data_IF_506805741612
#
_entry.id   IF_506805741612
#
_cell.length_a   1.000
_cell.length_b   1.000
_cell.length_c   1.000
_cell.angle_alpha   90.00
_cell.angle_beta   90.00
_cell.angle_gamma   90.00
#
_symmetry.space_group_name_H-M   'P 1'
#
loop_
_entity.id
_entity.type
_entity.pdbx_description
1 polymer ?
#
# COMPACT_ATOMS: atom_id res chain seq x y z
N UNK A 1 -46.64 -61.45 -6.52
CA UNK A 1 -46.17 -60.22 -5.78
C UNK A 1 -45.30 -59.55 -6.41
N UNK A 2 -45.71 -57.73 -6.46
CA UNK A 2 -44.56 -57.17 -7.13
C UNK A 2 -43.84 -55.94 -5.71
N UNK A 3 -42.72 -56.36 -5.27
CA UNK A 3 -41.55 -55.33 -4.92
C UNK A 3 -41.64 -53.67 -5.21
N UNK A 4 -42.35 -53.37 -4.59
CA UNK A 4 -41.93 -51.51 -5.06
C UNK A 4 -40.97 -51.02 -4.17
N UNK A 5 -39.83 -51.10 -4.49
CA UNK A 5 -38.56 -51.02 -4.05
C UNK A 5 -38.21 -48.94 -4.38
N UNK A 6 -38.73 -48.35 -3.30
CA UNK A 6 -38.80 -46.73 -3.27
C UNK A 6 -37.31 -46.68 -2.50
N UNK A 7 -36.59 -46.07 -3.84
CA UNK A 7 -35.00 -45.46 -3.56
C UNK A 7 -35.22 -44.28 -3.32
N UNK A 8 -34.80 -43.46 -1.61
CA UNK A 8 -35.13 -42.56 -1.36
C UNK A 8 -33.49 -41.54 -1.77
N UNK A 9 -34.04 -41.17 -2.92
CA UNK A 9 -32.55 -39.95 -3.06
C UNK A 9 -32.09 -38.97 -1.70
N UNK A 10 -31.08 -39.11 -1.18
CA UNK A 10 -31.02 -37.66 -0.02
C UNK A 10 -29.75 -37.15 -0.83
N UNK A 11 -30.23 -35.61 -1.66
CA UNK A 11 -29.56 -35.17 -1.77
C UNK A 11 -28.74 -34.28 -0.51
N UNK A 12 -27.56 -34.44 -0.23
CA UNK A 12 -27.06 -33.74 0.59
C UNK A 12 -26.33 -32.47 -0.02
N UNK A 13 -26.96 -31.18 0.40
CA UNK A 13 -26.31 -30.11 -0.30
C UNK A 13 -25.50 -29.55 0.72
N UNK A 14 -23.87 -30.26 0.63
CA UNK A 14 -22.84 -29.56 1.65
C UNK A 14 -22.98 -27.70 1.12
N UNK A 15 -22.99 -26.99 1.50
CA UNK A 15 -22.73 -25.61 1.89
C UNK A 15 -21.55 -25.62 2.43
N UNK A 16 -20.57 -25.35 1.80
CA UNK A 16 -19.13 -24.86 2.56
C UNK A 16 -19.41 -23.19 2.43
N UNK A 17 -19.25 -22.91 3.28
CA UNK A 17 -19.31 -21.69 4.03
C UNK A 17 -17.78 -21.69 4.39
N UNK A 18 -16.76 -21.40 3.99
CA UNK A 18 -15.19 -21.18 4.17
C UNK A 18 -15.61 -19.57 4.32
N UNK A 19 -15.67 -19.55 5.85
CA UNK A 19 -16.02 -17.78 6.47
C UNK A 19 -13.97 -17.55 6.67
N UNK A 20 -14.00 -16.86 5.18
CA UNK A 20 -12.95 -16.13 5.22
C UNK A 20 -13.48 -14.90 5.85
N UNK A 21 -12.67 -14.35 7.19
CA UNK A 21 -12.79 -13.52 7.92
C UNK A 21 -13.06 -12.06 6.89
N UNK A 22 -13.84 -11.90 6.74
CA UNK A 22 -14.62 -10.12 5.85
C UNK A 22 -14.49 -8.98 6.79
N UNK A 23 -12.83 -9.30 7.45
CA UNK A 23 -12.65 -7.70 7.16
C UNK A 23 -12.97 -6.77 5.91
N UNK A 24 -13.87 -6.21 6.09
CA UNK A 24 -13.61 -5.11 4.99
C UNK A 24 -12.70 -4.20 4.06
N UNK A 25 -12.57 -3.97 3.33
CA UNK A 25 -11.67 -3.88 2.35
C UNK A 25 -11.02 -2.99 3.07
N UNK A 26 -9.53 -2.67 3.16
CA UNK A 26 -8.89 -1.66 4.26
C UNK A 26 -8.31 -0.38 2.99
N UNK A 27 -7.31 0.26 3.87
CA UNK A 27 -6.63 1.22 2.73
C UNK A 27 -5.57 0.53 2.76
N UNK A 28 -5.16 0.53 0.68
CA UNK A 28 -3.75 0.24 0.91
C UNK A 28 -2.68 0.95 0.04
N UNK A 29 -1.65 0.54 -0.21
CA UNK A 29 -0.94 1.71 -0.58
C UNK A 29 0.21 0.05 -1.71
N UNK A 30 0.05 0.81 -2.87
CA UNK A 30 0.80 0.03 -4.12
C UNK A 30 1.68 1.43 -4.90
N UNK A 31 3.34 1.20 -4.40
CA UNK A 31 4.06 2.00 -4.76
C UNK A 31 4.10 2.97 -4.15
N UNK A 32 3.74 4.22 -4.67
CA UNK A 32 3.16 5.47 -4.23
C UNK A 32 1.93 6.13 -4.05
N UNK A 33 1.20 5.15 -4.72
CA UNK A 33 -0.29 5.22 -4.95
C UNK A 33 -1.23 5.21 -3.84
N UNK A 34 -1.64 5.86 -2.94
CA UNK A 34 -2.43 5.57 -1.87
C UNK A 34 -4.27 5.26 -2.38
N UNK A 35 -4.54 4.05 -2.31
CA UNK A 35 -6.10 3.44 -2.01
C UNK A 35 -6.95 3.38 -1.13
N UNK A 36 -7.92 4.53 -1.48
CA UNK A 36 -9.25 4.53 -0.10
C UNK A 36 -9.84 3.07 -0.09
N UNK A 37 -10.05 2.34 1.24
CA UNK A 37 -11.48 1.17 1.08
C UNK A 37 -12.38 1.32 0.73
N UNK A 38 -13.05 2.74 0.59
CA UNK A 38 -14.47 2.71 -0.21
C UNK A 38 -14.15 2.59 -1.48
N UNK A 39 -13.18 3.30 -2.39
CA UNK A 39 -13.07 3.09 -3.64
C UNK A 39 -12.46 2.25 -3.90
N UNK A 40 -12.09 1.15 -3.33
CA UNK A 40 -11.91 -0.42 -3.57
C UNK A 40 -12.80 -1.50 -3.40
N UNK A 41 -13.69 -1.12 -2.13
CA UNK A 41 -15.16 -1.43 -2.44
C UNK A 41 -16.09 -1.30 -3.06
N UNK A 42 -16.06 -0.09 -4.26
CA UNK A 42 -16.97 -0.15 -5.28
C UNK A 42 -16.24 -0.64 -6.22
N UNK A 43 -14.69 -0.62 -6.37
CA UNK A 43 -13.89 -1.70 -7.65
C UNK A 43 -14.34 -3.02 -7.42
N UNK A 44 -14.36 -3.81 -6.15
CA UNK A 44 -14.54 -4.92 -5.84
C UNK A 44 -15.82 -5.58 -6.22
N UNK A 45 -16.80 -4.93 -5.91
CA UNK A 45 -18.31 -4.67 -6.12
C UNK A 45 -19.06 -4.67 -7.89
N UNK A 46 -17.92 -3.70 -8.66
CA UNK A 46 -17.81 -3.60 -10.01
C UNK A 46 -17.60 -4.37 -10.95
N UNK A 47 -16.12 -4.90 -10.24
CA UNK A 47 -15.85 -6.53 -10.91
C UNK A 47 -16.30 -7.71 -10.06
N UNK A 48 -16.97 -7.79 -9.94
CA UNK A 48 -17.65 -8.74 -9.41
C UNK A 48 -18.99 -8.85 -10.18
N UNK A 49 -19.83 -7.55 -10.49
CA UNK A 49 -21.04 -7.75 -11.61
C UNK A 49 -20.31 -7.66 -13.17
N UNK A 50 -19.12 -7.22 -13.48
CA UNK A 50 -18.72 -7.64 -14.80
C UNK A 50 -17.90 -9.30 -14.92
N UNK A 51 -18.00 -9.86 -13.82
CA UNK A 51 -17.67 -11.53 -14.02
C UNK A 51 -18.76 -12.08 -14.13
N UNK A 52 -20.30 -11.95 -13.11
CA UNK A 52 -21.33 -11.93 -12.89
C UNK A 52 -21.99 -12.18 -14.63
N UNK A 53 -22.09 -11.12 -15.29
CA UNK A 53 -22.17 -10.46 -16.97
C UNK A 53 -21.21 -10.47 -18.07
N UNK A 54 -20.64 -11.57 -17.78
CA UNK A 54 -19.10 -11.08 -18.72
C UNK A 54 -19.51 -11.94 -20.02
N UNK A 55 -19.50 -10.89 -20.87
CA UNK A 55 -19.49 -10.79 -22.19
C UNK A 55 -18.34 -11.01 -23.06
N UNK A 56 -17.90 -11.24 -23.99
CA UNK A 56 -16.64 -11.78 -24.68
C UNK A 56 -16.53 -10.78 -25.14
N UNK A 57 -17.09 -9.30 -24.97
CA UNK A 57 -16.50 -8.26 -25.49
C UNK A 57 -15.55 -7.21 -23.90
N UNK A 58 -15.79 -7.93 -23.13
CA UNK A 58 -15.35 -7.46 -21.67
C UNK A 58 -13.73 -8.05 -21.89
N UNK A 59 -12.80 -7.13 -21.90
CA UNK A 59 -11.41 -7.36 -21.40
C UNK A 59 -11.06 -7.39 -20.11
N UNK A 60 -11.84 -7.06 -19.35
CA UNK A 60 -11.54 -7.22 -17.67
C UNK A 60 -12.82 -7.47 -16.70
N UNK A 61 -13.06 -8.58 -15.55
CA UNK A 61 -11.86 -8.76 -15.08
C UNK A 61 -11.08 -10.25 -16.14
N UNK A 62 -9.62 -10.41 -15.63
CA UNK A 62 -8.65 -11.39 -16.46
C UNK A 62 -8.79 -12.23 -15.41
N UNK A 63 -8.29 -13.72 -15.76
CA UNK A 63 -7.76 -14.37 -14.80
C UNK A 63 -6.44 -14.05 -14.43
N UNK A 64 -6.27 -14.67 -12.76
CA UNK A 64 -4.60 -13.64 -12.61
C UNK A 64 -4.05 -15.07 -11.52
N UNK A 65 -3.08 -15.73 -11.75
CA UNK A 65 -1.85 -16.26 -11.16
C UNK A 65 -1.97 -15.79 -9.30
N UNK A 66 -2.28 -16.34 -8.85
CA UNK A 66 -2.05 -16.22 -7.53
C UNK A 66 -1.13 -16.67 -6.49
N UNK A 67 -0.41 -17.41 -7.21
CA UNK A 67 1.02 -18.64 -6.38
C UNK A 67 1.89 -17.81 -6.28
N UNK A 68 2.40 -17.12 -6.61
CA UNK A 68 3.82 -16.27 -6.62
C UNK A 68 3.52 -14.74 -5.05
N UNK A 69 2.25 -14.50 -5.82
CA UNK A 69 1.79 -13.12 -4.52
C UNK A 69 1.12 -13.57 -3.34
N UNK A 70 0.11 -14.10 -3.68
CA UNK A 70 -0.72 -14.88 -2.41
C UNK A 70 -0.77 -16.11 -1.67
N UNK A 71 0.00 -17.19 -2.67
CA UNK A 71 -0.06 -18.57 -2.49
C UNK A 71 -1.07 -19.32 -2.40
N UNK A 72 -2.10 -18.56 -3.52
CA UNK A 72 -3.18 -19.56 -3.66
C UNK A 72 -3.26 -20.17 -4.62
N UNK A 73 -2.57 -21.10 -5.24
CA UNK A 73 -2.67 -21.91 -6.21
C UNK A 73 -4.36 -22.76 -6.46
N UNK A 74 -4.96 -23.19 -5.57
CA UNK A 74 -5.82 -23.67 -5.56
C UNK A 74 -7.35 -23.17 -5.87
N UNK A 75 -7.76 -21.97 -6.20
CA UNK A 75 -8.49 -20.98 -6.66
C UNK A 75 -8.45 -19.99 -7.92
N UNK A 76 -9.53 -20.10 -8.28
CA UNK A 76 -9.18 -19.06 -9.68
C UNK A 76 -9.34 -17.55 -9.36
N UNK A 77 -8.11 -16.82 -9.19
CA UNK A 77 -8.33 -15.49 -9.00
C UNK A 77 -8.75 -14.65 -10.54
N UNK A 78 -9.12 -13.19 -10.29
CA UNK A 78 -9.37 -12.69 -10.95
C UNK A 78 -8.77 -11.12 -11.15
N UNK A 79 -8.10 -10.23 -11.64
CA UNK A 79 -8.08 -9.43 -11.46
C UNK A 79 -8.30 -8.36 -12.36
N UNK A 80 -8.96 -7.04 -11.81
CA UNK A 80 -9.45 -5.77 -12.54
C UNK A 80 -9.20 -4.59 -12.30
N UNK A 81 -8.68 -3.62 -13.40
CA UNK A 81 -7.88 -2.11 -12.71
C UNK A 81 -8.51 -1.63 -11.66
N UNK A 82 -7.72 -0.89 -10.68
CA UNK A 82 -8.54 0.13 -9.90
C UNK A 82 -9.07 1.29 -10.12
N UNK A 83 -8.76 1.53 -11.38
CA UNK A 83 -9.34 2.96 -11.90
C UNK A 83 -10.34 3.55 -12.38
N UNK A 84 -10.42 1.88 -13.11
CA UNK A 84 -11.54 1.79 -14.56
C UNK A 84 -13.36 2.43 -13.60
N UNK A 85 -13.63 3.55 -14.33
CA UNK A 85 -15.29 3.43 -13.40
C UNK A 85 -16.05 2.12 -13.93
N UNK A 86 -16.43 1.42 -12.91
CA UNK A 86 -17.04 -0.17 -12.76
C UNK A 86 -18.40 -0.39 -13.30
N UNK A 87 -18.80 0.83 -14.09
CA UNK A 87 -20.16 1.06 -14.85
C UNK A 87 -20.21 1.13 -16.36
N UNK A 88 -18.92 1.04 -16.47
CA UNK A 88 -19.22 0.83 -17.82
C UNK A 88 -18.43 0.10 -18.71
N UNK A 89 -18.53 -0.80 -19.89
CA UNK A 89 -17.60 -1.26 -20.33
C UNK A 89 -16.43 -1.02 -20.80
N UNK A 90 -15.14 -1.19 -19.77
CA UNK A 90 -14.01 -0.46 -20.61
C UNK A 90 -13.63 -1.47 -21.91
N UNK A 91 -13.66 -0.21 -22.76
CA UNK A 91 -13.29 -0.41 -24.46
C UNK A 91 -11.78 -0.10 -24.86
N UNK A 92 -11.49 0.57 -24.19
CA UNK A 92 -9.86 0.94 -24.04
C UNK A 92 -9.18 2.26 -23.18
N UNK A 93 -7.78 2.64 -23.20
CA UNK A 93 -6.84 3.45 -22.60
C UNK A 93 -6.18 2.90 -22.07
N UNK A 94 -5.64 4.41 -21.24
CA UNK A 94 -4.55 3.35 -20.36
C UNK A 94 -5.58 2.94 -18.77
N UNK A 95 -5.44 2.02 -17.92
CA UNK A 95 -5.62 1.22 -17.09
C UNK A 95 -5.20 1.45 -15.85
N UNK A 96 -3.99 2.22 -15.93
CA UNK A 96 -3.07 2.51 -14.91
C UNK A 96 -2.22 1.28 -14.20
N UNK A 97 -1.67 1.27 -13.50
CA UNK A 97 -0.82 0.11 -12.84
C UNK A 97 -1.25 -0.73 -11.71
N UNK A 98 -2.57 -0.17 -11.09
CA UNK A 98 -2.73 -0.56 -9.88
C UNK A 98 -4.29 -1.73 -10.58
N UNK A 99 -4.33 -3.24 -9.68
CA UNK A 99 -5.18 -3.99 -10.15
C UNK A 99 -5.58 -4.71 -8.22
N UNK A 100 -7.07 -5.10 -8.30
CA UNK A 100 -7.71 -5.25 -7.48
C UNK A 100 -7.60 -6.94 -7.99
N UNK A 101 -7.37 -7.85 -6.94
CA UNK A 101 -7.50 -9.24 -7.55
C UNK A 101 -9.07 -9.58 -6.42
N UNK A 102 -9.76 -10.27 -6.67
CA UNK A 102 -10.98 -10.79 -6.34
C UNK A 102 -11.11 -12.63 -6.77
N UNK A 103 -11.27 -13.43 -5.87
CA UNK A 103 -11.61 -15.16 -5.95
C UNK A 103 -13.29 -14.71 -7.28
N UNK A 104 -13.75 -16.00 -7.44
CA UNK A 104 -14.80 -16.51 -8.28
C UNK A 104 -15.90 -15.76 -7.01
N UNK A 105 -16.03 -16.35 -6.03
CA UNK A 105 -16.56 -15.50 -4.77
C UNK A 105 -17.35 -14.33 -4.76
N UNK A 106 -16.18 -13.48 -5.56
CA UNK A 106 -16.06 -11.72 -5.14
C UNK A 106 -15.54 -11.57 -3.61
N UNK A 107 -15.12 -12.25 -2.76
CA UNK A 107 -14.10 -12.05 -2.03
C UNK A 107 -12.80 -11.63 -2.39
N UNK A 108 -12.71 -10.19 -1.45
CA UNK A 108 -11.21 -9.15 -2.32
C UNK A 108 -9.72 -10.29 -1.69
N UNK A 109 -8.91 -10.50 -2.25
CA UNK A 109 -7.98 -11.10 -1.80
C UNK A 109 -6.94 -10.01 -1.55
N UNK A 110 -6.92 -9.32 -2.25
CA UNK A 110 -5.92 -7.82 -2.06
C UNK A 110 -5.55 -6.94 -3.63
N UNK A 111 -4.71 -6.71 -3.76
CA UNK A 111 -4.23 -5.21 -4.45
C UNK A 111 -2.68 -5.86 -5.29
N UNK A 112 -2.10 -5.46 -6.23
CA UNK A 112 -1.01 -5.75 -6.68
C UNK A 112 -0.96 -4.60 -7.82
N UNK A 113 0.67 -3.85 -8.34
CA UNK A 113 0.47 -3.32 -9.29
C UNK A 113 1.65 -3.62 -10.02
N UNK A 114 1.36 -3.54 -11.14
CA UNK A 114 2.38 -3.94 -12.23
C UNK A 114 3.57 -2.72 -12.57
N UNK A 115 4.58 -3.51 -12.24
CA UNK A 115 6.01 -2.90 -13.07
C UNK A 115 6.36 -3.54 -14.21
N UNK A 116 7.85 -2.80 -14.64
CA UNK A 116 8.35 -3.07 -15.91
C UNK A 116 8.43 -4.84 -15.55
N UNK A 117 8.70 -5.79 -14.83
CA UNK A 117 9.05 -7.08 -14.92
C UNK A 117 7.80 -8.04 -14.38
N UNK A 118 7.22 -7.73 -13.31
CA UNK A 118 5.95 -8.41 -12.99
C UNK A 118 4.87 -7.33 -12.38
N UNK A 119 4.26 -8.46 -11.36
CA UNK A 119 3.14 -7.87 -10.18
C UNK A 119 4.13 -8.07 -8.86
N UNK A 120 3.55 -6.51 -8.06
CA UNK A 120 4.01 -6.57 -7.06
C UNK A 120 3.12 -6.30 -6.22
N UNK A 121 2.70 -7.36 -4.41
CA UNK A 121 1.77 -6.61 -3.73
C UNK A 121 1.55 -5.23 -3.21
N UNK A 122 0.65 -4.85 -3.22
CA UNK A 122 0.01 -3.62 -2.46
C UNK A 122 0.24 -4.18 -1.00
N UNK A 123 0.56 -2.82 -0.23
CA UNK A 123 0.56 -2.99 1.18
C UNK A 123 -0.32 -3.20 1.65
N UNK A 124 -1.61 -3.15 2.83
CA UNK A 124 -2.74 -3.03 3.54
C UNK A 124 -2.10 -1.90 4.84
N UNK A 125 -2.51 -0.68 4.36
CA UNK A 125 -2.34 0.16 5.72
C UNK A 125 -2.95 -0.52 7.09
N UNK A 126 -2.24 -0.34 8.24
CA UNK A 126 -3.24 -0.07 9.63
C UNK A 126 -3.42 1.27 9.70
N UNK A 127 -4.87 1.05 9.35
CA UNK A 127 -5.29 2.47 10.00
C UNK A 127 -5.82 2.74 11.62
N UNK A 128 -5.75 3.89 11.77
CA UNK A 128 -5.49 4.00 13.53
C UNK A 128 -6.98 3.87 13.98
N UNK A 129 -8.00 3.94 13.31
CA UNK A 129 -9.56 3.55 13.52
C UNK A 129 -9.96 2.06 13.43
N UNK A 130 -9.25 0.82 12.60
CA UNK A 130 -9.15 -0.41 12.61
C UNK A 130 -8.98 -0.81 14.38
N UNK A 131 -10.07 -0.71 15.59
CA UNK A 131 -9.71 -1.37 16.48
C UNK A 131 -10.06 -2.47 16.93
N UNK A 132 -10.93 -3.52 15.70
CA UNK A 132 -11.01 -5.02 15.35
C UNK A 132 -9.46 -5.30 15.27
N UNK A 133 -8.22 -5.09 14.73
CA UNK A 133 -6.73 -5.21 15.42
C UNK A 133 -6.40 -5.11 16.53
N UNK A 134 -6.57 -5.01 17.84
CA UNK A 134 -6.26 -4.81 18.84
C UNK A 134 -6.95 -6.49 19.69
N UNK A 135 -7.86 -6.98 18.58
CA UNK A 135 -7.94 -8.42 19.24
C UNK A 135 -7.18 -9.40 18.65
N UNK A 136 -6.34 -9.02 17.71
CA UNK A 136 -5.75 -9.86 16.49
C UNK A 136 -4.18 -10.07 17.04
N UNK A 137 -3.36 -8.97 17.64
CA UNK A 137 -2.43 -8.54 18.11
C UNK A 137 -1.98 -9.39 19.37
N UNK A 138 -2.83 -10.33 19.78
CA UNK A 138 -2.78 -10.81 21.45
C UNK A 138 -2.65 -12.46 20.36
N UNK A 139 -2.61 -13.03 19.22
CA UNK A 139 -2.43 -13.82 18.00
C UNK A 139 -1.46 -13.65 17.49
N UNK A 140 -0.99 -13.30 16.97
CA UNK A 140 0.09 -12.57 15.94
C UNK A 140 1.13 -12.03 16.41
N UNK A 141 2.45 -12.82 17.17
CA UNK A 141 3.60 -12.20 17.65
C UNK A 141 3.83 -11.22 16.52
N UNK A 142 3.34 -10.70 15.35
CA UNK A 142 4.37 -9.93 14.33
C UNK A 142 4.09 -8.55 14.69
N UNK A 143 5.17 -7.94 15.13
CA UNK A 143 5.25 -5.98 15.14
C UNK A 143 5.41 -5.32 13.87
N UNK A 144 4.52 -4.50 13.95
CA UNK A 144 4.33 -3.43 12.58
C UNK A 144 5.24 -2.93 11.96
N UNK A 145 5.29 -3.01 11.04
CA UNK A 145 6.50 -2.80 10.20
C UNK A 145 6.42 -1.58 9.43
N UNK A 146 7.12 -0.26 9.37
CA UNK A 146 6.62 1.37 8.82
C UNK A 146 6.73 0.58 7.08
N UNK A 147 5.94 0.78 6.09
CA UNK A 147 5.96 0.99 4.87
C UNK A 147 7.00 2.46 4.44
N UNK A 148 6.54 3.63 4.87
CA UNK A 148 7.32 4.82 4.85
C UNK A 148 6.62 5.40 5.30
N UNK A 149 6.21 7.23 4.73
CA UNK A 149 5.84 8.57 5.35
C UNK A 149 4.69 9.00 4.59
N UNK A 150 3.80 9.55 5.01
CA UNK A 150 2.79 10.12 4.07
C UNK A 150 2.85 11.62 4.82
N UNK A 151 3.25 12.48 3.72
CA UNK A 151 3.41 14.26 3.58
C UNK A 151 2.40 14.39 2.86
N UNK A 152 1.56 14.57 3.66
CA UNK A 152 -0.09 15.21 3.12
C UNK A 152 0.19 14.70 1.67
N UNK A 153 -0.32 13.38 1.90
CA UNK A 153 -0.75 12.54 0.42
C UNK A 153 0.52 12.79 -0.19
N UNK A 154 2.06 12.68 -0.32
CA UNK A 154 2.92 12.16 -0.62
C UNK A 154 3.52 11.61 -0.19
N UNK A 155 3.69 10.14 -0.83
CA UNK A 155 4.32 9.11 -0.03
C UNK A 155 5.88 9.02 -0.33
N UNK A 156 6.78 8.77 0.68
CA UNK A 156 7.70 8.13 0.59
C UNK A 156 8.03 7.02 1.44
N UNK A 157 8.75 6.16 0.45
CA UNK A 157 8.73 4.87 1.02
C UNK A 157 10.30 4.91 1.55
N UNK A 158 10.01 3.82 2.58
CA UNK A 158 11.02 4.33 3.39
C UNK A 158 11.93 3.50 3.40
N UNK A 159 12.47 2.65 2.58
CA UNK A 159 13.89 2.05 1.88
C UNK A 159 14.51 2.92 1.00
N UNK A 160 13.34 3.89 0.31
CA UNK A 160 14.41 4.63 -1.26
C UNK A 160 14.89 6.08 0.51
N UNK A 161 13.96 6.56 0.94
CA UNK A 161 14.42 7.43 1.92
C UNK A 161 15.69 7.12 2.66
N UNK A 162 15.57 5.97 3.13
CA UNK A 162 16.83 5.71 4.46
C UNK A 162 18.11 5.43 3.28
N UNK A 163 18.10 4.91 1.88
CA UNK A 163 18.96 4.92 0.79
C UNK A 163 19.66 5.93 0.85
N UNK A 164 18.91 7.05 0.35
CA UNK A 164 19.15 8.33 0.13
C UNK A 164 19.31 9.43 1.04
N UNK A 165 19.15 8.82 2.70
CA UNK A 165 19.92 9.34 3.77
C UNK A 165 20.92 8.98 3.98
N UNK A 166 21.82 7.87 3.55
CA UNK A 166 22.62 7.08 3.94
C UNK A 166 23.78 8.15 2.72
N UNK A 167 23.13 8.19 1.27
CA UNK A 167 24.44 8.98 0.57
C UNK A 167 24.28 10.22 0.81
N UNK A 168 23.26 11.05 1.45
CA UNK A 168 23.22 12.56 1.56
C UNK A 168 24.61 12.66 2.49
N UNK A 169 24.32 11.63 3.37
CA UNK A 169 24.94 11.72 5.21
C UNK A 169 26.59 11.27 4.83
N UNK A 170 26.78 10.43 3.43
CA UNK A 170 27.72 10.07 3.13
C UNK A 170 28.97 11.74 2.20
N UNK A 171 27.56 12.53 2.05
CA UNK A 171 28.16 13.24 0.81
C UNK A 171 28.17 15.00 1.51
N UNK A 172 27.66 15.09 2.67
CA UNK A 172 27.76 15.77 4.27
C UNK A 172 29.36 15.66 4.50
N UNK A 173 29.43 14.14 5.05
CA UNK A 173 30.57 14.32 5.76
C UNK A 173 32.08 14.59 4.76
N UNK A 174 31.83 14.97 3.56
CA UNK A 174 32.90 15.61 2.46
C UNK A 174 32.79 16.66 2.61
N UNK A 175 31.85 17.71 2.84
CA UNK A 175 31.53 19.03 2.22
C UNK A 175 32.07 19.54 3.51
N UNK A 176 33.00 21.04 3.27
CA UNK A 176 33.12 22.08 3.79
C UNK A 176 31.48 22.73 4.91
N UNK A 177 32.00 22.99 5.98
CA UNK A 177 31.10 23.46 7.31
C UNK A 177 30.10 24.39 6.74
N UNK A 178 30.77 25.15 6.36
CA UNK A 178 29.99 26.75 5.41
C UNK A 178 29.11 26.29 4.51
N UNK A 179 29.10 25.15 3.50
CA UNK A 179 28.34 24.61 2.40
C UNK A 179 27.13 24.00 3.22
N UNK A 180 27.07 23.02 4.09
CA UNK A 180 26.38 22.49 5.04
C UNK A 180 25.38 23.07 5.78
N UNK A 181 25.58 24.01 6.31
CA UNK A 181 24.75 25.29 7.36
C UNK A 181 23.87 25.83 6.54
N UNK A 182 24.41 26.20 5.05
CA UNK A 182 23.33 26.66 4.34
C UNK A 182 22.33 25.94 3.57
N UNK A 183 22.33 24.35 3.81
CA UNK A 183 21.34 23.75 3.74
C UNK A 183 20.78 22.96 4.75
N UNK A 184 21.11 22.69 5.64
CA UNK A 184 19.95 22.10 6.85
C UNK A 184 19.63 23.65 7.96
N UNK A 185 18.46 23.27 7.89
CA UNK A 185 17.64 24.29 8.79
C UNK A 185 17.50 23.40 10.29
N UNK A 186 18.07 24.14 10.98
CA UNK A 186 17.55 23.50 12.55
C UNK A 186 16.86 24.42 13.03
N UNK A 187 15.87 23.35 13.73
CA UNK A 187 14.75 23.95 14.22
C UNK A 187 14.46 23.35 15.61
N UNK A 188 13.66 23.67 16.72
CA UNK A 188 13.15 23.18 17.50
C UNK A 188 11.66 22.43 16.98
N UNK A 189 11.45 21.58 17.67
CA UNK A 189 10.21 20.73 16.86
C UNK A 189 9.21 20.33 17.86
N UNK A 190 8.03 20.49 18.09
CA UNK A 190 7.00 20.45 19.19
C UNK A 190 6.79 18.44 18.46
N UNK A 191 6.78 18.42 17.21
CA UNK A 191 6.28 17.03 16.39
C UNK A 191 6.91 16.00 17.72
N UNK A 192 8.55 16.41 18.18
CA UNK A 192 9.43 15.37 18.03
C UNK A 192 9.77 15.88 19.88
N UNK A 193 8.58 16.02 20.32
CA UNK A 193 8.89 16.13 21.87
C UNK A 193 9.88 17.83 21.99
N UNK A 194 9.95 18.76 21.42
CA UNK A 194 10.57 19.94 21.75
C UNK A 194 11.91 19.33 21.42
N UNK A 195 12.35 18.78 20.67
CA UNK A 195 13.99 18.01 20.27
C UNK A 195 14.46 18.68 19.01
N UNK A 196 15.72 19.52 19.20
CA UNK A 196 16.25 20.04 17.95
C UNK A 196 16.67 19.09 17.11
N UNK A 197 15.94 19.28 15.79
CA UNK A 197 16.14 18.83 14.61
C UNK A 197 16.90 19.84 13.31
N UNK A 198 17.59 18.80 12.76
CA UNK A 198 18.10 19.18 11.47
C UNK A 198 17.16 18.71 10.10
N UNK A 199 16.46 19.39 9.24
CA UNK A 199 15.93 19.10 7.98
C UNK A 199 16.66 19.32 7.13
N UNK A 200 17.06 17.85 7.01
CA UNK A 200 17.76 17.59 5.41
C UNK A 200 16.80 17.67 3.90
N UNK A 201 17.59 18.50 3.09
CA UNK A 201 16.96 18.40 1.70
C UNK A 201 16.50 16.69 1.61
N UNK A 202 15.64 16.61 0.61
CA UNK A 202 15.32 15.25 0.28
C UNK A 202 15.32 15.38 -1.50
N UNK A 203 15.21 14.64 -2.23
CA UNK A 203 15.31 14.54 -3.80
C UNK A 203 14.72 13.34 -4.02
N UNK A 204 13.42 13.47 -4.83
CA UNK A 204 12.86 12.48 -5.49
C UNK A 204 13.25 11.25 -6.80
N UNK A 205 14.60 12.22 -7.10
CA UNK A 205 15.30 11.78 -8.48
C UNK A 205 16.51 11.38 -8.17
N UNK A 206 16.77 11.32 -6.53
CA UNK A 206 18.26 10.71 -6.98
C UNK A 206 20.10 11.51 -7.24
N UNK A 207 19.72 12.77 -7.58
CA UNK A 207 21.12 13.56 -7.68
C UNK A 207 20.93 14.99 -7.07
N UNK A 208 21.44 15.01 -6.11
CA UNK A 208 22.22 16.26 -5.27
C UNK A 208 23.00 17.08 -6.18
N UNK A 209 22.34 17.94 -7.17
CA UNK A 209 22.75 19.14 -8.13
C UNK A 209 23.05 20.32 -7.19
N UNK A 210 23.80 21.16 -7.22
CA UNK A 210 23.91 22.30 -6.47
C UNK A 210 22.93 23.29 -6.94
N UNK A 211 21.72 23.23 -8.17
CA UNK A 211 20.99 24.07 -8.26
C UNK A 211 19.67 23.18 -7.32
N UNK A 212 19.67 22.31 -6.98
CA UNK A 212 18.07 21.78 -5.85
C UNK A 212 18.41 22.13 -4.57
N UNK A 213 19.58 22.22 -4.09
CA UNK A 213 19.44 22.98 -3.02
C UNK A 213 19.05 24.28 -2.84
N UNK A 214 18.91 25.03 -3.24
CA UNK A 214 18.14 26.14 -3.59
C UNK A 214 16.38 25.73 -3.42
N UNK A 215 16.24 24.69 -3.72
CA UNK A 215 14.84 24.71 -3.90
C UNK A 215 14.05 24.38 -2.61
N UNK A 216 13.50 25.64 -2.01
CA UNK A 216 12.34 25.32 -0.68
C UNK A 216 11.65 23.77 -0.83
N UNK A 217 12.31 22.98 -0.74
CA UNK A 217 11.48 21.77 -0.94
C UNK A 217 10.44 21.86 0.61
N UNK A 218 9.43 21.36 0.00
CA UNK A 218 8.29 21.70 0.89
C UNK A 218 8.23 20.30 1.67
N UNK A 219 9.47 19.19 1.75
CA UNK A 219 9.36 17.79 2.25
C UNK A 219 10.97 17.98 2.57
N UNK A 220 11.64 17.59 3.83
CA UNK A 220 12.65 17.30 4.32
C UNK A 220 12.89 16.45 5.25
N UNK A 221 13.83 15.30 5.32
CA UNK A 221 14.27 14.47 6.13
C UNK A 221 14.50 14.97 7.57
N UNK A 222 14.36 14.52 8.63
CA UNK A 222 14.39 15.21 10.15
C UNK A 222 15.71 13.91 10.88
N UNK A 223 16.52 14.64 11.55
CA UNK A 223 17.49 13.96 11.64
C UNK A 223 18.03 14.96 13.05
N UNK A 224 18.72 13.45 14.10
CA UNK A 224 19.14 14.56 15.51
C UNK A 224 20.30 14.95 15.27
N UNK A 225 20.92 15.45 16.52
CA UNK A 225 22.45 15.66 16.48
C UNK A 225 23.47 14.70 16.06
N UNK A 226 23.25 13.64 16.78
CA UNK A 226 23.93 12.29 16.40
C UNK A 226 23.76 11.74 14.74
N UNK A 227 22.90 12.74 14.02
CA UNK A 227 23.29 12.41 12.80
C UNK A 227 22.35 11.53 12.25
N UNK A 228 21.14 10.95 13.43
CA UNK A 228 20.40 10.11 13.70
C UNK A 228 18.82 10.19 13.00
N UNK A 229 18.81 9.12 11.69
CA UNK A 229 17.06 9.70 10.85
C UNK A 229 16.08 9.10 12.21
N UNK A 230 15.11 10.90 12.35
CA UNK A 230 14.12 10.69 13.20
C UNK A 230 12.98 10.22 11.86
N UNK A 231 12.43 10.64 11.02
CA UNK A 231 11.63 10.49 9.78
C UNK A 231 11.42 11.85 9.20
N UNK A 232 10.72 12.17 8.44
CA UNK A 232 9.95 12.66 7.79
C UNK A 232 9.14 13.67 7.85
N UNK A 233 9.26 15.35 7.37
CA UNK A 233 8.72 16.46 7.70
C UNK A 233 7.72 17.60 6.58
N UNK A 234 7.04 18.11 6.83
CA UNK A 234 6.71 18.50 5.15
C UNK A 234 6.63 19.98 5.92
N UNK A 235 6.54 21.15 5.08
CA UNK A 235 6.24 22.19 5.38
C UNK A 235 4.69 22.89 5.30
N UNK A 236 3.56 22.77 5.93
CA UNK A 236 2.25 23.97 5.60
C UNK A 236 2.22 25.60 6.01
N UNK A 237 2.20 26.06 5.24
CA UNK A 237 2.94 27.30 5.49
C UNK A 237 3.75 28.04 6.10
N UNK A 238 4.01 28.32 7.47
CA UNK A 238 5.16 28.73 7.92
C UNK A 238 5.77 27.62 8.90
N UNK A 239 4.47 26.95 8.98
CA UNK A 239 5.18 25.41 9.87
C UNK A 239 5.93 24.33 9.31
N UNK A 240 6.46 23.09 9.84
CA UNK A 240 6.90 22.14 9.48
C UNK A 240 6.40 21.10 10.51
N UNK A 241 5.28 20.19 9.92
CA UNK A 241 4.98 18.94 10.45
C UNK A 241 5.57 17.77 10.22
N UNK A 242 5.33 16.57 10.85
CA UNK A 242 5.38 15.41 10.64
C UNK A 242 4.83 14.22 9.72
N UNK A 243 5.50 13.76 8.90
CA UNK A 243 4.43 13.08 8.14
C UNK A 243 4.77 11.78 9.18
N UNK A 244 3.15 11.41 8.66
CA UNK A 244 2.60 10.15 9.27
C UNK A 244 3.09 9.11 8.92
N UNK A 245 3.66 8.36 9.93
CA UNK A 245 4.04 6.70 9.24
C UNK A 245 2.73 5.79 8.98
N UNK A 246 3.20 5.03 7.52
CA UNK A 246 2.98 4.36 7.06
C UNK A 246 2.59 2.81 7.25
N UNK A 247 2.01 2.37 8.44
CA UNK A 247 2.34 0.84 8.93
C UNK A 247 1.50 0.12 8.95
N UNK A 248 2.30 -1.53 8.50
CA UNK A 248 1.53 -2.63 7.63
C UNK A 248 2.25 -3.88 8.89
N UNK A 249 1.03 -4.76 8.66
CA UNK A 249 2.00 -6.20 8.96
C UNK A 249 2.01 -6.86 7.44
N UNK A 250 3.08 -7.92 7.90
CA UNK A 250 3.33 -8.59 6.33
C UNK A 250 1.91 -9.72 6.43
N UNK A 251 1.57 -9.81 5.24
CA UNK A 251 0.42 -11.13 5.42
C UNK A 251 0.99 -12.09 5.87
N UNK A 252 -0.20 -12.89 6.43
CA UNK A 252 0.35 -14.44 6.79
C UNK A 252 1.08 -14.94 5.05
N UNK A 253 2.48 -15.42 5.08
CA UNK A 253 2.58 -16.84 4.12
C UNK A 253 1.68 -17.55 4.16
N UNK A 254 0.80 -17.94 3.16
CA UNK A 254 0.14 -18.96 2.78
C UNK A 254 0.50 -20.22 3.68
N UNK A 255 -0.64 -20.51 3.95
CA UNK A 255 0.11 -22.21 4.93
C UNK A 255 -0.67 -22.86 3.61
#
# INVERSE_FOLDING_TARGET
MKFQSTALGVIIRFYFYTIVATDGPGNYVCDKDYLLSDNISECVRGSCKLLKYADISHRHPVTFDGSSHFGISDATLFATPARIHYMKKYIGGNTGKNRIVIDSMCNLIGLVYVTNQSYKRCVKILDSIDESWSTSLTISNRLPKTYGHDCNSKIFILEETLQYYRDLKQHISKLEKWKISKYINKIISTEFAEKEVYLWPIQVNGMLNESTYKIKTLHRMAVDKDLIFMGMMYRQGSEWKRCKHIEYVDPEPPR
#
